data_IF_268104598678
#
_entry.id   IF_268104598678
#
_cell.length_a   1.000
_cell.length_b   1.000
_cell.length_c   1.000
_cell.angle_alpha   90.00
_cell.angle_beta   90.00
_cell.angle_gamma   90.00
#
_symmetry.space_group_name_H-M   'P 1'
#
loop_
_entity.id
_entity.type
_entity.pdbx_description
1 polymer ?
#
# COMPACT_ATOMS: atom_id res chain seq x y z
N UNK A 1 11.57 11.15 2.03
CA UNK A 1 10.85 10.58 1.19
C UNK A 1 9.72 9.24 1.32
N UNK A 2 8.57 9.15 0.59
CA UNK A 2 8.00 8.16 0.69
C UNK A 2 7.54 7.47 -0.42
N UNK A 3 7.04 6.13 -0.59
CA UNK A 3 6.92 5.53 -1.45
C UNK A 3 5.78 4.14 -1.12
N UNK A 4 5.59 3.35 -2.64
CA UNK A 4 5.04 2.04 -2.40
C UNK A 4 5.22 1.65 -3.81
N UNK A 5 5.14 -0.06 -3.39
CA UNK A 5 5.57 -0.75 -4.55
C UNK A 5 4.15 -1.85 -4.23
N UNK A 6 3.74 -2.33 -5.60
CA UNK A 6 2.75 -3.07 -5.64
C UNK A 6 2.77 -3.98 -7.09
N UNK A 7 1.87 -4.99 -6.77
CA UNK A 7 1.65 -5.91 -7.95
C UNK A 7 0.36 -6.71 -8.41
N UNK A 8 -0.10 -7.40 -9.30
CA UNK A 8 -1.15 -7.75 -9.47
C UNK A 8 -0.99 -8.57 -10.20
N UNK A 9 -2.61 -9.96 -10.33
CA UNK A 9 -3.12 -10.20 -11.41
C UNK A 9 -4.21 -9.17 -12.34
N UNK A 10 -4.13 -8.17 -12.08
CA UNK A 10 -5.19 -6.93 -13.00
C UNK A 10 -4.09 -6.20 -13.84
N UNK A 11 -4.41 -6.02 -14.76
CA UNK A 11 -3.26 -5.24 -15.84
C UNK A 11 -3.09 -3.55 -14.88
N UNK A 12 -2.45 -3.08 -15.06
CA UNK A 12 -2.06 -1.25 -14.57
C UNK A 12 -2.36 -1.31 -13.64
N UNK A 13 -2.26 -2.06 -12.88
CA UNK A 13 -2.04 -1.68 -10.83
C UNK A 13 -1.79 -0.13 -10.20
N UNK A 14 -0.78 0.03 -11.02
CA UNK A 14 -0.19 1.07 -10.41
C UNK A 14 -0.90 2.74 -10.59
N UNK A 15 -1.54 2.49 -11.77
CA UNK A 15 -2.59 3.59 -12.15
C UNK A 15 -4.09 4.07 -11.86
N UNK A 16 -4.24 2.86 -10.54
CA UNK A 16 -5.60 2.90 -9.27
C UNK A 16 -5.14 2.51 -8.23
N UNK A 17 -4.33 2.18 -7.51
CA UNK A 17 -3.95 1.40 -6.59
C UNK A 17 -2.63 2.06 -5.68
N UNK A 18 -1.99 3.23 -6.40
CA UNK A 18 -0.64 3.81 -5.65
C UNK A 18 -1.19 5.42 -5.68
N UNK A 19 -0.73 5.94 -4.95
CA UNK A 19 -1.15 7.35 -4.16
C UNK A 19 0.38 7.37 -3.31
N UNK A 20 1.08 8.71 -3.36
CA UNK A 20 1.97 9.58 -2.68
C UNK A 20 2.39 10.57 -2.77
N UNK A 21 2.10 11.65 -1.95
CA UNK A 21 2.41 12.89 -1.98
C UNK A 21 3.72 13.64 -1.08
N UNK A 22 4.70 13.93 -1.61
CA UNK A 22 5.92 14.47 -1.24
C UNK A 22 5.10 15.41 0.57
N UNK A 23 5.79 15.34 1.64
CA UNK A 23 5.70 15.64 2.79
C UNK A 23 4.65 15.23 3.72
N UNK A 24 3.55 14.36 2.69
CA UNK A 24 2.72 14.12 3.31
C UNK A 24 2.35 12.44 3.95
N UNK A 25 2.76 11.63 2.65
CA UNK A 25 2.62 10.23 3.10
C UNK A 25 2.30 9.34 1.98
N UNK A 26 2.25 8.31 2.04
CA UNK A 26 1.49 7.22 1.07
C UNK A 26 0.42 6.43 1.34
N UNK A 27 -0.14 6.12 -0.08
CA UNK A 27 -1.73 5.06 0.45
C UNK A 27 -1.75 4.16 -0.50
N UNK A 28 -2.15 2.98 -0.44
CA UNK A 28 -2.31 2.05 -1.34
C UNK A 28 -4.07 1.85 -1.23
N UNK A 29 -5.13 1.99 -2.44
CA UNK A 29 -6.27 1.81 -2.00
C UNK A 29 -6.55 0.36 -3.36
N UNK A 30 -6.92 -1.20 -2.51
CA UNK A 30 -7.17 -2.26 -3.56
C UNK A 30 -7.78 -2.88 -3.57
N UNK A 31 -7.93 -4.21 -3.53
CA UNK A 31 -9.26 -5.45 -4.02
C UNK A 31 -10.21 -4.74 -5.12
N UNK A 32 -11.60 -4.39 -4.63
CA UNK A 32 -12.10 -4.21 -5.74
C UNK A 32 -11.95 -2.22 -5.54
N UNK A 33 -11.08 -2.29 -6.56
CA UNK A 33 -10.65 -0.62 -6.43
C UNK A 33 -11.41 0.67 -6.00
N UNK A 34 -11.31 1.25 -5.52
CA UNK A 34 -11.32 2.67 -5.69
C UNK A 34 -10.44 3.84 -5.47
N UNK A 35 -10.17 4.29 -6.97
CA UNK A 35 -9.00 5.10 -6.89
C UNK A 35 -9.56 6.56 -6.33
N UNK A 36 -10.67 6.70 -5.74
CA UNK A 36 -10.68 8.31 -5.10
C UNK A 36 -10.21 7.86 -3.89
N UNK A 37 -10.28 7.20 -2.90
CA UNK A 37 -9.80 6.75 -2.09
C UNK A 37 -8.54 7.49 -1.28
N UNK A 38 -7.32 7.37 -2.17
CA UNK A 38 -6.30 7.45 -2.19
C UNK A 38 -6.13 8.61 -1.75
N UNK A 39 -6.11 9.83 -3.04
CA UNK A 39 -6.23 11.38 -2.30
C UNK A 39 -6.93 11.58 -1.19
N UNK A 40 -8.01 11.21 -1.26
CA UNK A 40 -8.97 11.65 -0.11
C UNK A 40 -7.87 11.27 1.11
N UNK A 41 -7.54 10.03 1.51
CA UNK A 41 -7.04 9.53 2.76
C UNK A 41 -5.47 10.78 2.79
N UNK A 42 -4.93 11.13 1.48
CA UNK A 42 -3.93 12.14 1.31
C UNK A 42 -4.26 13.60 1.83
N UNK A 43 -5.37 13.88 1.24
CA UNK A 43 -5.95 15.28 1.65
C UNK A 43 -6.11 15.49 3.20
N UNK A 44 -6.91 14.28 3.67
CA UNK A 44 -7.07 14.81 5.65
C UNK A 44 -5.03 14.37 5.91
N UNK A 45 -4.39 13.62 5.91
CA UNK A 45 -3.23 13.56 6.13
C UNK A 45 -2.55 14.76 5.79
N UNK A 46 -2.69 15.50 4.78
CA UNK A 46 -2.16 16.93 4.63
C UNK A 46 -2.91 18.25 5.49
N UNK A 47 -4.05 17.70 5.84
CA UNK A 47 -5.03 18.52 6.92
C UNK A 47 -4.47 18.53 8.17
N UNK A 48 -3.73 17.66 8.61
CA UNK A 48 -3.29 17.48 10.01
C UNK A 48 -3.81 16.11 10.35
N UNK A 49 -4.06 15.36 9.95
CA UNK A 49 -4.87 13.87 10.62
C UNK A 49 -3.82 12.60 10.08
N UNK A 50 -3.76 11.98 11.28
CA UNK A 50 -2.35 10.38 11.61
C UNK A 50 -3.37 9.77 10.06
N UNK A 51 -2.57 9.19 9.67
CA UNK A 51 -2.82 7.77 8.98
C UNK A 51 -3.94 7.02 9.37
N UNK A 52 -3.90 6.74 10.71
CA UNK A 52 -4.80 5.96 11.31
C UNK A 52 -6.48 7.42 11.57
N UNK A 53 -6.09 8.41 12.03
CA UNK A 53 -7.42 9.02 11.69
C UNK A 53 -8.21 9.34 10.22
N UNK A 54 -7.40 9.31 9.33
CA UNK A 54 -7.56 9.77 8.01
C UNK A 54 -8.66 8.72 7.33
N UNK A 55 -7.65 7.30 7.42
CA UNK A 55 -8.63 5.89 6.94
C UNK A 55 -9.95 5.94 7.89
N UNK A 56 -10.10 6.12 9.00
CA UNK A 56 -11.02 6.04 10.21
C UNK A 56 -12.40 6.99 9.43
N UNK A 57 -11.73 7.80 9.11
CA UNK A 57 -12.82 8.96 8.43
C UNK A 57 -13.36 8.50 7.02
N UNK A 58 -12.36 8.11 6.36
CA UNK A 58 -12.89 7.58 5.13
C UNK A 58 -14.07 6.12 5.07
N UNK A 59 -13.11 5.34 6.20
CA UNK A 59 -13.97 4.16 5.75
C UNK A 59 -15.12 4.00 6.76
N UNK A 60 -15.59 4.90 7.53
CA UNK A 60 -16.92 5.40 8.23
C UNK A 60 -17.75 6.10 7.08
N UNK A 61 -17.30 6.52 6.24
CA UNK A 61 -18.06 7.42 5.25
C UNK A 61 -18.23 7.08 3.51
N UNK A 62 -16.92 6.17 2.49
CA UNK A 62 -17.16 5.93 1.88
C UNK A 62 -17.96 4.42 1.28
N UNK A 63 -18.78 4.65 0.36
CA UNK A 63 -19.84 3.37 0.30
C UNK A 63 -18.63 1.88 -0.11
N UNK A 64 -19.56 1.50 -0.05
CA UNK A 64 -19.01 -0.05 -0.40
C UNK A 64 -17.13 -0.67 0.34
N UNK A 65 -16.97 -0.15 1.96
CA UNK A 65 -16.02 -0.60 1.95
C UNK A 65 -15.58 -1.56 2.14
N UNK A 66 -16.88 -2.29 2.77
CA UNK A 66 -16.54 -3.94 2.86
C UNK A 66 -15.58 -4.55 2.04
N UNK A 67 -15.97 -3.90 0.46
CA UNK A 67 -14.69 -4.77 -0.16
C UNK A 67 -13.36 -3.89 -0.65
N UNK A 68 -12.89 -3.07 0.09
CA UNK A 68 -11.81 -2.26 -0.04
C UNK A 68 -10.49 -2.83 0.86
N UNK A 69 -9.60 -3.20 0.18
CA UNK A 69 -8.32 -3.34 1.31
C UNK A 69 -7.59 -1.44 1.02
N UNK A 70 -7.73 -1.45 1.98
CA UNK A 70 -6.64 0.39 2.18
C UNK A 70 -6.07 0.00 3.16
N UNK A 71 -4.24 0.98 2.57
CA UNK A 71 -2.77 0.81 3.68
C UNK A 71 -2.80 2.59 3.51
N UNK A 72 -1.94 3.05 4.26
CA UNK A 72 -1.47 4.61 4.59
C UNK A 72 -0.10 4.45 5.49
N UNK A 73 0.61 5.59 5.27
CA UNK A 73 1.47 5.59 5.91
C UNK A 73 1.62 7.21 5.92
N UNK A 74 1.86 7.96 7.32
CA UNK A 74 2.07 9.58 7.42
C UNK A 74 3.16 10.25 7.43
N UNK A 75 3.35 11.13 7.69
CA UNK A 75 4.85 11.64 7.57
C UNK A 75 5.43 11.78 8.78
N UNK A 76 4.84 10.90 10.18
CA UNK A 76 5.64 10.73 11.15
C UNK A 76 6.12 9.19 10.92
N UNK A 77 5.52 8.21 9.84
CA UNK A 77 5.86 7.25 9.79
C UNK A 77 5.10 6.21 10.74
N UNK A 78 3.60 6.94 10.96
CA UNK A 78 2.73 5.56 11.86
C UNK A 78 1.89 5.15 10.68
N UNK A 79 1.59 3.83 10.12
CA UNK A 79 0.77 3.59 9.66
C UNK A 79 -0.38 2.99 10.11
N UNK A 80 -1.44 2.70 9.02
CA UNK A 80 -2.83 2.24 9.52
C UNK A 80 -3.47 1.18 8.23
N UNK A 81 -4.45 0.32 8.63
CA UNK A 81 -4.55 -0.57 7.93
C UNK A 81 -6.26 -0.73 7.74
N UNK A 82 -7.24 -0.85 6.65
CA UNK A 82 -8.43 -1.63 6.48
C UNK A 82 -8.57 -2.64 5.44
N UNK A 83 -9.11 -3.77 5.89
CA UNK A 83 -9.48 -4.75 5.24
C UNK A 83 -11.05 -5.26 5.41
N UNK A 84 -11.64 -4.95 4.48
CA UNK A 84 -13.16 -4.99 4.16
C UNK A 84 -13.75 -6.08 4.32
N UNK A 85 -15.01 -6.37 4.96
CA UNK A 85 -15.31 -8.16 5.06
C UNK A 85 -15.49 -8.90 3.82
N UNK A 86 -15.29 -8.28 2.81
CA UNK A 86 -15.82 -9.02 1.55
C UNK A 86 -14.12 -8.97 0.75
N UNK A 87 -13.13 -8.25 1.16
CA UNK A 87 -11.53 -8.67 0.54
C UNK A 87 -11.74 -10.04 0.39
N UNK A 88 -11.28 -10.21 -1.51
CA UNK A 88 -10.76 -11.57 -2.20
C UNK A 88 -10.08 -12.36 -1.80
N UNK A 89 -10.63 -13.79 -1.22
CA UNK A 89 -9.73 -14.63 -1.02
C UNK A 89 -8.76 -14.60 0.37
N UNK A 90 -7.59 -15.32 -0.02
CA UNK A 90 -6.42 -15.53 1.07
C UNK A 90 -5.98 -13.95 1.05
N UNK A 91 -6.05 -13.10 2.45
CA UNK A 91 -5.69 -11.65 2.29
C UNK A 91 -4.83 -11.65 3.98
N UNK A 92 -4.38 -10.40 3.93
CA UNK A 92 -3.61 -10.65 5.38
C UNK A 92 -3.01 -9.09 5.15
N UNK A 93 -2.64 -8.37 6.03
CA UNK A 93 -2.11 -6.91 6.64
C UNK A 93 -1.00 -7.63 7.63
N UNK A 94 0.07 -6.96 7.20
CA UNK A 94 1.54 -7.29 8.42
C UNK A 94 1.98 -5.18 8.82
N UNK A 95 2.29 -5.07 9.35
CA UNK A 95 2.55 -3.79 10.25
C UNK A 95 4.20 -3.63 10.69
N UNK A 96 4.94 -2.12 10.20
CA UNK A 96 6.29 -2.67 11.15
C UNK A 96 6.48 -1.28 10.96
N UNK A 97 7.98 -0.76 11.57
CA UNK A 97 8.44 0.35 12.03
C UNK A 97 8.57 0.95 10.26
N UNK A 98 7.84 2.05 10.16
CA UNK A 98 7.96 2.70 8.72
C UNK A 98 7.01 2.09 7.60
N UNK A 99 6.61 1.23 7.73
CA UNK A 99 6.29 -0.01 6.96
C UNK A 99 4.41 -0.70 7.30
N UNK A 100 4.26 -0.82 5.92
CA UNK A 100 2.86 -1.77 5.76
C UNK A 100 2.76 -1.96 4.55
N UNK A 101 1.88 -3.80 4.73
CA UNK A 101 2.34 -4.36 3.60
C UNK A 101 0.70 -5.00 3.76
N UNK A 102 -0.17 -5.29 2.65
CA UNK A 102 -1.58 -5.47 2.53
C UNK A 102 -1.49 -6.40 1.02
N UNK A 103 -1.99 -7.22 1.35
CA UNK A 103 -2.29 -8.58 -0.32
C UNK A 103 -3.71 -9.16 0.21
N UNK A 104 -4.54 -9.54 -1.09
CA UNK A 104 -5.39 -9.98 -1.13
C UNK A 104 -5.85 -11.07 -2.18
N UNK A 105 -6.38 -12.31 -2.50
CA UNK A 105 -5.92 -12.96 -3.72
C UNK A 105 -4.76 -13.55 -3.19
N UNK A 106 -4.16 -13.84 -2.19
CA UNK A 106 -2.48 -14.32 -1.51
C UNK A 106 -2.71 -15.89 -1.71
N UNK A 107 -1.37 -16.02 -1.97
CA UNK A 107 -1.40 -18.36 -1.58
C UNK A 107 -1.27 -18.39 -0.16
N UNK A 108 -0.65 -17.39 0.47
CA UNK A 108 -0.49 -17.36 2.44
C UNK A 108 -0.68 -16.27 2.97
N UNK A 109 -1.35 -16.04 4.06
CA UNK A 109 -1.22 -15.13 4.58
C UNK A 109 0.19 -14.62 5.36
N UNK A 110 1.14 -15.39 5.26
CA UNK A 110 2.51 -15.03 5.30
C UNK A 110 2.95 -13.85 4.89
N UNK A 111 2.58 -13.70 3.64
CA UNK A 111 2.74 -12.90 2.26
C UNK A 111 3.16 -11.54 3.27
N UNK A 112 2.55 -10.92 3.17
CA UNK A 112 2.94 -9.37 3.87
C UNK A 112 3.68 -9.49 4.86
N UNK A 113 3.91 -9.82 5.82
CA UNK A 113 4.98 -10.60 6.90
C UNK A 113 6.12 -10.50 6.44
N UNK A 114 5.86 -11.16 5.25
CA UNK A 114 7.79 -11.94 4.84
C UNK A 114 7.62 -10.00 3.97
N UNK A 115 7.31 -9.83 3.34
CA UNK A 115 7.40 -8.11 2.99
C UNK A 115 8.07 -7.50 3.84
N UNK A 116 7.08 -6.67 5.01
CA UNK A 116 7.75 -6.05 5.98
C UNK A 116 9.24 -6.72 6.74
N UNK A 117 9.07 -7.65 6.70
CA UNK A 117 10.49 -8.40 7.62
C UNK A 117 11.55 -8.06 6.76
N UNK A 118 11.69 -8.71 5.37
CA UNK A 118 12.28 -7.67 4.11
C UNK A 118 12.54 -6.56 4.22
N UNK A 119 11.59 -5.85 4.14
CA UNK A 119 12.05 -4.23 4.17
C UNK A 119 12.85 -3.34 5.76
N UNK A 120 12.18 -4.17 6.21
CA UNK A 120 13.04 -3.66 7.84
C UNK A 120 14.28 -4.15 7.40
N UNK A 121 14.75 -5.11 6.99
CA UNK A 121 16.42 -5.62 6.85
C UNK A 121 16.88 -5.38 5.79
N UNK A 122 16.44 -4.68 4.74
CA UNK A 122 16.96 -4.43 3.50
C UNK A 122 17.48 -2.64 4.33
N UNK A 123 18.51 -2.69 3.53
CA UNK A 123 19.54 -1.26 3.67
C UNK A 123 19.71 -0.37 2.18
N UNK A 124 19.69 0.58 2.23
CA UNK A 124 20.01 1.82 0.93
C UNK A 124 18.54 2.10 0.80
N UNK A 125 18.88 2.75 -0.70
CA UNK A 125 17.48 3.77 -0.99
C UNK A 125 15.97 2.83 -1.16
N UNK A 126 15.13 3.69 -0.86
CA UNK A 126 13.65 3.67 -0.56
C UNK A 126 13.28 2.41 -1.79
N UNK A 127 13.34 2.74 -2.68
CA UNK A 127 13.42 1.90 -4.42
C UNK A 127 13.61 0.52 -4.10
N UNK A 128 15.13 0.68 -3.29
CA UNK A 128 15.01 -0.95 -3.69
C UNK A 128 14.97 -2.14 -2.65
N UNK A 129 14.63 -0.74 -1.39
CA UNK A 129 13.94 -1.36 0.04
C UNK A 129 12.49 -2.21 -0.38
N UNK A 130 11.67 -1.29 -1.21
CA UNK A 130 10.55 -1.47 -2.07
C UNK A 130 10.82 -2.94 -2.44
N UNK A 131 11.42 -2.67 -4.13
CA UNK A 131 11.33 -4.36 -4.82
C UNK A 131 11.86 -5.47 -4.09
N UNK A 132 12.88 -5.59 -2.84
CA UNK A 132 13.48 -6.77 -1.97
C UNK A 132 11.96 -7.17 -1.42
N UNK A 133 11.07 -6.08 -0.78
CA UNK A 133 9.88 -6.52 -0.10
C UNK A 133 8.89 -6.92 -0.73
N UNK A 134 8.74 -6.60 -2.50
CA UNK A 134 7.67 -7.56 -3.20
C UNK A 134 8.54 -8.77 -3.82
N UNK A 135 10.03 -9.07 -4.28
CA UNK A 135 10.18 -10.12 -4.05
C UNK A 135 10.02 -10.97 -3.23
N UNK A 136 10.14 -10.75 -2.14
CA UNK A 136 10.10 -11.11 -0.72
C UNK A 136 9.20 -11.87 -0.90
N UNK A 137 7.73 -10.73 -0.85
CA UNK A 137 6.48 -11.52 -1.31
C UNK A 137 5.72 -12.74 -2.13
N UNK A 138 6.66 -12.31 -2.93
CA UNK A 138 6.85 -13.10 -3.96
C UNK A 138 7.14 -14.62 -3.91
N UNK A 139 8.59 -14.99 -3.08
CA UNK A 139 8.98 -15.69 -2.48
C UNK A 139 8.02 -16.78 -1.15
N UNK A 140 7.33 -15.49 -0.75
CA UNK A 140 6.63 -16.50 0.73
C UNK A 140 4.94 -17.27 -0.67
N UNK A 141 5.11 -16.64 -1.90
CA UNK A 141 4.21 -17.70 -2.46
C UNK A 141 3.24 -16.39 -3.33
N UNK A 142 3.21 -15.19 -2.74
CA UNK A 142 2.86 -14.09 -3.64
C UNK A 142 1.31 -14.24 -3.77
N UNK A 143 0.70 -13.79 -4.83
CA UNK A 143 -0.76 -14.05 -5.45
C UNK A 143 -0.69 -15.20 -5.53
N UNK A 144 -2.28 -15.73 -5.94
CA UNK A 144 -2.58 -17.30 -6.07
C UNK A 144 -3.02 -17.60 -7.33
N UNK A 145 -2.46 -16.25 -7.70
CA UNK A 145 -2.20 -16.50 -9.99
C UNK A 145 -1.27 -15.65 -10.41
N UNK A 146 -1.26 -15.85 -11.51
CA UNK A 146 -0.17 -14.89 -11.95
C UNK A 146 -0.21 -13.35 -12.40
N UNK A 147 1.04 -12.93 -11.83
CA UNK A 147 1.35 -11.31 -11.65
C UNK A 147 1.04 -10.84 -13.84
N UNK A 148 0.27 -10.07 -13.78
CA UNK A 148 0.07 -8.96 -15.03
C UNK A 148 0.81 -7.94 -14.76
N UNK A 149 0.48 -6.91 -13.44
CA UNK A 149 1.27 -5.76 -13.84
C UNK A 149 1.97 -5.71 -12.40
N UNK A 150 3.23 -4.46 -12.04
CA UNK A 150 3.21 -4.05 -11.19
C UNK A 150 3.62 -2.34 -11.01
N UNK A 151 4.08 -1.49 -10.34
CA UNK A 151 4.56 -0.62 -9.93
C UNK A 151 5.32 0.18 -9.05
N UNK A 152 6.01 1.14 -8.97
CA UNK A 152 6.87 1.41 -7.97
C UNK A 152 6.57 3.34 -8.52
N UNK A 153 6.41 3.54 -6.74
CA UNK A 153 5.94 5.07 -7.09
C UNK A 153 6.73 5.72 -6.00
N UNK A 154 7.87 6.34 -6.25
CA UNK A 154 8.36 7.43 -5.01
C UNK A 154 8.30 9.06 -5.31
N UNK A 155 7.88 9.46 -3.90
CA UNK A 155 8.29 10.84 -3.97
C UNK A 155 8.88 11.15 -2.77
N UNK A 156 9.43 12.55 -2.90
CA UNK A 156 10.50 13.33 -2.47
C UNK A 156 10.00 14.43 -1.83
N UNK A 157 10.56 15.76 -2.34
CA UNK A 157 10.54 17.16 -1.71
C UNK A 157 9.32 17.67 -2.84
N UNK A 158 9.19 17.18 -3.93
CA UNK A 158 8.94 17.87 -5.06
C UNK A 158 7.03 17.60 -5.41
N UNK A 159 6.17 17.65 -5.89
CA UNK A 159 4.78 17.07 -5.82
C UNK A 159 5.05 15.86 -6.95
N UNK A 160 5.78 15.94 -7.83
CA UNK A 160 5.57 14.94 -8.75
C UNK A 160 6.44 13.36 -8.51
N UNK A 161 6.61 12.39 -8.85
CA UNK A 161 7.02 11.59 -8.59
C UNK A 161 8.60 11.10 -9.06
N UNK A 162 9.65 10.63 -8.30
CA UNK A 162 11.05 10.43 -8.46
C UNK A 162 10.98 9.51 -9.14
N UNK A 163 10.48 8.46 -8.74
CA UNK A 163 10.22 7.30 -9.52
C UNK A 163 8.53 6.87 -10.26
N UNK A 164 8.22 6.18 -11.38
CA UNK A 164 6.98 5.99 -11.81
C UNK A 164 6.96 4.74 -12.05
N UNK A 165 7.31 3.46 -12.26
CA UNK A 165 7.22 2.40 -13.16
C UNK A 165 6.11 1.12 -13.21
#
# INVERSE_FOLDING_TARGET
>A
MFGLAVSSSSPAVASRCAFARAGVGAVASQNITDPTLGPWILDLMAGGASAQEALAQVTAAAPHIDYRQLTAIDAQGRTAAHEGAKTLGVHAVAEGTNAVAAGNLLADTAVPTAMVTAFQDAAGHLGDRLLIALEAGLAAGGEAGPVHSAGLLLVREVPWPVADL
#
